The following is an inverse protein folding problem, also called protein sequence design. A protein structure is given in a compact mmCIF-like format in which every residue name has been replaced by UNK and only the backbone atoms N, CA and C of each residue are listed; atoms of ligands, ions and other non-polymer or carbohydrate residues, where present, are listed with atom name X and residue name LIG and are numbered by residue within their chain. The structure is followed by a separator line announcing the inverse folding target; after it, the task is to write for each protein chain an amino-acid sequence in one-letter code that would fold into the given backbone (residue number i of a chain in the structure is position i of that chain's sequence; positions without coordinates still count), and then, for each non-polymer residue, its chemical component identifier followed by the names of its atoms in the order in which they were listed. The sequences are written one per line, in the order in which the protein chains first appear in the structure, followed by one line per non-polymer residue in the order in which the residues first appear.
data_IF_832839020616
#
_entry.id   IF_832839020616
#
_cell.length_a   1.000
_cell.length_b   1.000
_cell.length_c   1.000
_cell.angle_alpha   90.00
_cell.angle_beta   90.00
_cell.angle_gamma   90.00
#
_symmetry.space_group_name_H-M   'P 1'
#
loop_
_entity.id
_entity.type
_entity.pdbx_description
1 polymer ?
#
# COMPACT_ATOMS: atom_id res chain seq x y z
N UNK A 1 -41.48 -41.98 -6.10
CA UNK A 1 -40.73 -41.48 -4.97
C UNK A 1 -39.16 -40.58 -5.89
N UNK A 2 -39.07 -39.36 -5.98
CA UNK A 2 -38.35 -38.62 -6.68
C UNK A 2 -37.25 -38.15 -5.85
N UNK A 3 -35.75 -38.77 -5.72
CA UNK A 3 -34.76 -38.59 -5.01
C UNK A 3 -34.17 -36.79 -5.40
N UNK A 4 -34.33 -35.85 -3.96
CA UNK A 4 -33.87 -34.96 -4.41
C UNK A 4 -32.34 -34.87 -4.40
N UNK A 5 -31.67 -35.06 -5.54
CA UNK A 5 -30.26 -34.73 -5.72
C UNK A 5 -29.13 -33.26 -4.83
N UNK A 6 -29.01 -33.41 -3.88
CA UNK A 6 -28.65 -32.06 -2.95
C UNK A 6 -27.42 -31.83 -3.89
N UNK A 7 -27.52 -30.70 -4.31
CA UNK A 7 -26.08 -30.05 -5.19
C UNK A 7 -25.51 -29.55 -4.00
N UNK A 8 -24.26 -30.54 -3.74
CA UNK A 8 -23.14 -29.67 -2.81
C UNK A 8 -22.77 -28.02 -3.75
N UNK A 9 -23.27 -26.93 -3.15
CA UNK A 9 -22.53 -25.82 -3.79
C UNK A 9 -21.13 -25.90 -3.58
N UNK A 10 -20.29 -26.13 -5.04
CA UNK A 10 -18.44 -25.50 -4.88
C UNK A 10 -18.78 -24.30 -4.07
N UNK A 11 -17.99 -25.12 -2.91
CA UNK A 11 -17.38 -24.16 -1.81
C UNK A 11 -16.25 -22.90 -2.32
N UNK A 12 -16.97 -21.61 -2.35
CA UNK A 12 -16.22 -20.79 -3.16
C UNK A 12 -14.63 -21.44 -2.46
N UNK A 13 -13.54 -21.35 -3.26
CA UNK A 13 -12.18 -21.50 -3.03
C UNK A 13 -11.64 -20.09 -2.00
N UNK A 14 -10.98 -21.00 -1.07
CA UNK A 14 -9.96 -20.31 -0.04
C UNK A 14 -9.79 -19.09 -0.43
N UNK A 15 -10.44 -17.98 -0.03
CA UNK A 15 -9.98 -16.53 0.21
C UNK A 15 -8.67 -16.29 0.74
N UNK A 16 -7.76 -16.04 -0.37
CA UNK A 16 -6.99 -15.27 0.15
C UNK A 16 -7.17 -14.15 1.27
N UNK A 17 -7.85 -14.23 2.87
CA UNK A 17 -8.20 -13.62 3.36
C UNK A 17 -7.22 -12.27 4.06
N UNK A 18 -7.64 -10.70 3.30
CA UNK A 18 -6.78 -9.88 3.61
C UNK A 18 -6.85 -9.09 4.96
N UNK A 19 -6.34 -8.97 6.02
CA UNK A 19 -6.38 -8.24 7.14
C UNK A 19 -5.49 -7.14 7.33
N UNK A 20 -6.12 -6.57 8.04
CA UNK A 20 -5.34 -5.21 8.71
C UNK A 20 -3.94 -5.23 9.42
N UNK A 21 -3.02 -4.48 8.41
CA UNK A 21 -1.99 -4.74 9.03
C UNK A 21 -1.42 -4.98 10.48
N UNK A 22 -2.56 -4.06 11.45
CA UNK A 22 -1.94 -3.72 12.79
C UNK A 22 -2.67 -5.16 13.51
N UNK A 23 -3.03 -6.08 13.02
CA UNK A 23 -3.57 -7.46 13.39
C UNK A 23 -1.91 -8.62 13.19
N UNK A 24 -1.19 -7.82 12.66
CA UNK A 24 0.45 -9.08 12.28
C UNK A 24 1.48 -7.71 12.74
N UNK A 25 1.18 -6.38 12.83
CA UNK A 25 2.12 -5.53 13.43
C UNK A 25 3.18 -6.05 14.74
N UNK A 26 4.47 -6.35 14.11
CA UNK A 26 5.45 -6.23 15.50
C UNK A 26 5.11 -5.77 16.90
N UNK A 27 4.55 -6.37 18.07
CA UNK A 27 4.08 -5.88 18.99
C UNK A 27 5.33 -5.17 19.70
N UNK A 28 6.41 -4.82 19.04
CA UNK A 28 7.63 -3.93 19.37
C UNK A 28 8.30 -2.64 18.89
N UNK A 29 9.15 -2.15 18.76
CA UNK A 29 9.81 -1.26 18.38
C UNK A 29 9.23 -0.34 17.19
N UNK A 30 8.69 -0.99 15.75
CA UNK A 30 7.93 -0.27 15.18
C UNK A 30 6.35 -0.36 15.29
N UNK A 31 6.30 0.68 16.52
CA UNK A 31 4.76 1.34 16.57
C UNK A 31 4.19 1.96 15.76
N UNK A 32 3.80 1.28 14.75
CA UNK A 32 2.70 2.06 13.68
C UNK A 32 2.15 3.72 13.95
N UNK A 33 2.10 4.92 12.84
CA UNK A 33 1.58 5.82 13.36
C UNK A 33 -0.07 5.64 13.37
N UNK A 34 -0.73 6.57 14.03
CA UNK A 34 -2.45 6.30 14.25
C UNK A 34 -3.24 6.34 13.61
N UNK A 35 -2.53 6.68 11.82
CA UNK A 35 -3.45 6.37 10.83
C UNK A 35 -2.61 5.72 10.37
N UNK A 36 -2.55 4.05 10.27
CA UNK A 36 -1.49 3.03 9.36
C UNK A 36 -2.30 2.38 8.48
N UNK A 37 -2.84 2.40 7.05
CA UNK A 37 -3.48 2.09 5.86
C UNK A 37 -3.09 1.02 5.08
N UNK A 38 -2.62 -0.11 5.92
CA UNK A 38 -2.00 -1.12 5.20
C UNK A 38 -2.91 -2.03 5.57
N UNK A 39 -2.58 -3.39 4.44
CA UNK A 39 -3.31 -4.44 4.35
C UNK A 39 -2.37 -5.79 4.31
N UNK A 40 -2.66 -7.01 5.19
CA UNK A 40 -1.65 -7.90 4.74
C UNK A 40 -2.69 -9.26 3.91
N UNK A 41 -2.01 -9.22 3.01
CA UNK A 41 -2.51 -10.79 2.22
C UNK A 41 -1.80 -12.01 2.85
N UNK A 42 -2.48 -13.15 2.95
CA UNK A 42 -2.20 -14.44 3.61
C UNK A 42 -2.22 -15.14 2.65
N UNK A 43 -0.94 -16.25 2.88
CA UNK A 43 -0.86 -17.57 1.90
C UNK A 43 -1.72 -18.41 1.91
N UNK A 44 -2.02 -19.75 1.98
CA UNK A 44 -2.85 -20.48 1.86
C UNK A 44 -3.02 -21.46 3.34
N UNK A 45 -1.20 -21.25 4.30
CA UNK A 45 -1.20 -21.84 5.21
C UNK A 45 -1.43 -20.50 6.49
N UNK A 46 -2.00 -19.09 6.54
CA UNK A 46 -2.49 -18.31 7.07
C UNK A 46 -1.27 -17.28 7.09
N UNK A 47 -0.05 -17.38 7.12
CA UNK A 47 0.91 -16.56 7.21
C UNK A 47 1.48 -15.24 6.20
N UNK A 48 1.44 -14.07 6.39
CA UNK A 48 1.86 -13.11 5.91
C UNK A 48 2.96 -13.75 4.56
N UNK A 49 2.22 -12.85 3.42
CA UNK A 49 2.69 -13.40 1.99
C UNK A 49 3.53 -12.07 1.58
N UNK A 50 2.03 -10.98 0.90
CA UNK A 50 2.52 -9.76 0.50
C UNK A 50 2.06 -8.19 1.38
N UNK A 51 2.31 -7.36 1.33
CA UNK A 51 1.66 -6.05 2.15
C UNK A 51 0.97 -5.39 1.33
N UNK A 52 -0.01 -4.48 1.71
CA UNK A 52 -0.48 -3.51 0.59
C UNK A 52 -0.31 -2.48 1.34
N UNK A 53 0.36 -1.35 1.49
CA UNK A 53 0.13 -0.08 1.83
C UNK A 53 -0.75 1.36 0.93
N UNK A 54 -0.91 2.52 1.74
CA UNK A 54 -1.45 3.28 0.96
C UNK A 54 0.39 4.45 0.84
N UNK A 55 0.45 5.47 -0.18
CA UNK A 55 1.71 5.96 -0.23
C UNK A 55 2.78 6.45 1.15
N UNK A 56 1.53 6.69 1.91
CA UNK A 56 1.97 7.71 3.24
C UNK A 56 2.09 6.72 4.32
N UNK A 57 1.64 5.45 4.58
CA UNK A 57 1.94 4.39 5.29
C UNK A 57 3.01 3.52 5.19
N UNK A 58 3.34 3.49 3.43
CA UNK A 58 4.56 3.30 2.80
C UNK A 58 5.34 3.91 3.45
N UNK A 59 5.57 5.23 3.28
CA UNK A 59 6.94 6.23 3.10
C UNK A 59 6.85 6.07 5.23
N UNK A 60 5.80 6.26 5.95
CA UNK A 60 5.81 6.20 7.49
C UNK A 60 6.62 5.15 7.92
N UNK A 61 6.86 3.52 7.29
CA UNK A 61 7.12 2.79 7.70
C UNK A 61 8.97 2.02 7.12
N UNK A 62 9.10 2.98 5.96
CA UNK A 62 10.16 3.28 5.39
C UNK A 62 11.08 3.63 6.27
N UNK A 63 10.73 4.91 6.69
CA UNK A 63 11.69 6.21 7.26
C UNK A 63 11.97 5.41 8.24
N UNK A 64 10.90 4.37 9.19
CA UNK A 64 11.17 4.40 10.78
C UNK A 64 11.85 2.76 10.56
N UNK A 65 12.00 2.35 9.33
CA UNK A 65 13.45 1.35 9.26
C UNK A 65 14.73 1.58 9.31
N UNK A 66 14.89 2.77 8.37
CA UNK A 66 15.87 3.25 7.95
C UNK A 66 16.40 4.21 9.23
N UNK A 67 15.28 5.27 10.08
CA UNK A 67 15.92 5.09 11.48
C UNK A 67 16.75 4.05 12.28
N UNK A 68 15.69 3.03 12.28
CA UNK A 68 16.28 1.65 12.84
C UNK A 68 17.20 1.51 12.52
N UNK A 69 17.92 1.57 11.75
CA UNK A 69 19.41 0.72 10.81
C UNK A 69 19.91 1.93 10.73
N UNK A 70 20.31 3.51 11.39
CA UNK A 70 20.83 4.28 11.03
C UNK A 70 21.15 4.48 13.16
N UNK A 71 20.05 3.92 13.83
CA UNK A 71 20.73 3.71 15.23
C UNK A 71 21.22 2.61 15.66
N UNK A 72 21.22 1.46 14.62
CA UNK A 72 21.36 -0.46 15.26
C UNK A 72 23.08 -0.29 14.45
N UNK A 73 23.46 0.12 13.49
CA UNK A 73 24.40 0.21 12.31
C UNK A 73 25.74 1.12 12.89
N UNK A 74 26.85 0.48 12.47
CA UNK A 74 28.07 1.36 12.61
C UNK A 74 27.48 2.24 10.91
N UNK A 75 28.19 3.54 11.01
CA UNK A 75 27.97 4.37 9.60
C UNK A 75 28.34 3.45 8.54
N UNK A 76 29.63 3.22 8.55
CA UNK A 76 29.83 2.15 7.08
C UNK A 76 28.98 0.64 6.92
N UNK A 77 28.37 0.38 7.49
CA UNK A 77 27.49 -0.77 7.44
C UNK A 77 26.18 0.01 7.11
N UNK A 78 25.61 0.79 8.07
CA UNK A 78 24.14 1.72 7.57
C UNK A 78 24.46 2.44 6.04
N UNK A 79 25.43 3.25 5.40
CA UNK A 79 25.39 3.72 4.19
C UNK A 79 24.97 2.51 3.15
N UNK A 80 25.98 1.60 3.59
CA UNK A 80 25.51 0.09 2.34
C UNK A 80 24.11 0.00 2.48
N UNK A 81 23.07 -0.16 3.18
CA UNK A 81 21.59 -0.64 3.36
C UNK A 81 20.93 0.35 3.68
N UNK A 82 21.16 1.57 3.06
CA UNK A 82 19.87 2.90 3.96
C UNK A 82 19.46 2.67 2.73
N UNK A 83 18.15 2.90 2.96
CA UNK A 83 16.88 3.49 2.26
C UNK A 83 16.72 4.82 2.07
N UNK A 84 17.50 5.75 2.35
CA UNK A 84 17.37 7.29 2.15
C UNK A 84 16.89 7.52 0.78
N UNK A 85 17.46 7.05 -0.25
CA UNK A 85 17.25 7.33 -1.91
C UNK A 85 15.71 6.78 -2.39
N UNK A 86 15.11 5.67 -1.45
CA UNK A 86 13.49 5.43 -1.56
C UNK A 86 12.65 6.35 -0.81
N UNK A 87 13.39 6.66 0.05
CA UNK A 87 12.27 7.82 0.87
C UNK A 87 12.47 9.31 0.17
N UNK A 88 13.55 9.99 -0.42
CA UNK A 88 13.49 10.46 -1.47
C UNK A 88 12.70 10.51 -2.57
N UNK A 89 12.65 8.96 -3.09
CA UNK A 89 12.16 9.16 -4.74
C UNK A 89 9.77 8.92 -4.34
N UNK A 90 10.17 8.61 -3.20
CA UNK A 90 8.57 8.79 -2.57
C UNK A 90 7.98 9.91 -2.51
N UNK A 91 9.19 10.93 -1.60
CA UNK A 91 8.72 12.48 -1.39
C UNK A 91 8.67 13.25 -2.85
N UNK A 92 9.56 13.11 -3.79
CA UNK A 92 8.91 13.92 -5.34
C UNK A 92 7.68 13.28 -5.51
N UNK A 93 7.78 12.35 -5.21
CA UNK A 93 5.79 11.63 -5.74
C UNK A 93 5.03 12.27 -5.28
N UNK A 94 4.89 12.91 -3.88
CA UNK A 94 4.28 13.06 -2.69
C UNK A 94 3.40 14.10 -3.37
N UNK A 95 1.99 13.49 -3.16
CA UNK A 95 0.21 14.29 -3.60
C UNK A 95 0.46 15.53 -3.48
N UNK A 96 1.08 16.40 -2.48
CA UNK A 96 1.56 17.74 -1.96
C UNK A 96 2.38 18.42 -2.46
N UNK A 97 3.07 17.75 -3.27
CA UNK A 97 4.10 18.23 -3.70
C UNK A 97 3.62 19.12 -4.50
N UNK A 98 4.14 20.75 -4.97
CA UNK A 98 3.60 21.78 -5.86
C UNK A 98 4.08 20.96 -7.52
N UNK A 99 4.74 20.34 -7.77
CA UNK A 99 4.67 19.33 -9.18
C UNK A 99 3.61 18.22 -9.13
N UNK A 100 3.35 17.55 -8.41
CA UNK A 100 2.23 17.17 -8.21
C UNK A 100 1.15 16.99 -8.25
N UNK A 101 0.67 18.75 -7.56
CA UNK A 101 -0.30 19.27 -7.80
C UNK A 101 -0.47 19.99 -8.77
N UNK A 102 0.13 20.79 -9.61
CA UNK A 102 0.09 21.17 -11.23
C UNK A 102 -0.08 20.41 -12.10
N UNK A 103 1.01 18.70 -12.00
CA UNK A 103 0.42 17.81 -12.92
C UNK A 103 -0.79 16.94 -12.27
N UNK A 104 -1.29 17.16 -11.82
CA UNK A 104 -2.94 16.62 -11.35
C UNK A 104 -3.69 17.28 -11.65
N UNK A 105 -3.70 18.80 -11.57
CA UNK A 105 -4.08 20.07 -11.99
C UNK A 105 -4.49 19.89 -13.66
N UNK A 106 -3.58 20.15 -14.36
CA UNK A 106 -3.57 19.96 -15.93
C UNK A 106 -4.18 18.73 -16.68
N UNK A 107 -4.42 17.53 -15.53
CA UNK A 107 -4.37 16.19 -16.08
C UNK A 107 -5.99 16.61 -16.09
N UNK A 108 -6.84 17.26 -14.85
CA UNK A 108 -8.04 17.10 -14.87
C UNK A 108 -8.87 18.44 -15.84
N UNK A 109 -7.88 19.72 -15.94
CA UNK A 109 -8.19 19.84 -17.10
C UNK A 109 -8.19 19.65 -18.49
N UNK A 110 -7.78 18.72 -18.61
CA UNK A 110 -7.41 18.23 -20.01
C UNK A 110 -8.63 17.08 -19.86
N UNK A 111 -9.28 16.36 -18.55
CA UNK A 111 -10.20 15.18 -18.86
C UNK A 111 -11.92 16.31 -19.02
N UNK A 112 -11.49 17.25 -18.07
CA UNK A 112 -12.68 18.45 -18.72
C UNK A 112 -13.08 19.14 -20.02
N UNK A 113 -12.05 19.18 -20.49
CA UNK A 113 -11.95 19.58 -21.57
C UNK A 113 -12.73 18.78 -22.89
N UNK A 114 -11.92 17.31 -22.58
CA UNK A 114 -11.95 16.05 -23.62
C UNK A 114 -14.00 15.65 -22.87
N UNK A 115 -14.61 16.00 -22.10
CA UNK A 115 -15.98 15.50 -21.67
C UNK A 115 -16.41 16.52 -22.51
N UNK A 116 -16.49 18.06 -22.20
CA UNK A 116 -16.60 19.20 -23.05
C UNK A 116 -17.02 18.82 -24.45
N UNK A 117 -16.02 18.31 -24.85
CA UNK A 117 -15.79 18.16 -26.83
C UNK A 117 -16.16 16.75 -26.80
N UNK A 118 -17.31 16.28 -25.74
CA UNK A 118 -17.89 14.89 -26.25
C UNK A 118 -16.63 13.35 -26.58
N UNK A 119 -15.78 13.99 -25.94
CA UNK A 119 -14.14 12.80 -26.71
C UNK A 119 -14.57 11.58 -25.49
N UNK A 120 -14.82 11.75 -24.30
CA UNK A 120 -15.18 10.99 -22.64
C UNK A 120 -16.42 11.06 -22.35
N UNK A 121 -17.30 9.95 -22.23
CA UNK A 121 -18.45 10.42 -21.05
C UNK A 121 -18.18 10.27 -19.65
N UNK A 122 -18.43 11.46 -19.53
CA UNK A 122 -18.86 11.09 -17.81
C UNK A 122 -19.46 10.18 -16.88
N UNK A 123 -18.68 9.68 -16.13
CA UNK A 123 -19.36 8.30 -15.26
C UNK A 123 -20.31 8.81 -14.47
#
# INVERSE_FOLDING_TARGET
MTTKKKQKKATAGKTRAMMPFSAFAPRGDLRLPRRFNAMVGRNLEGKPAWFLFDLIAFWEFVCRIDEKLFDSLPDEEYEKVSVGGVIDALEREWPFSKEYVRKIQKEYEKALRDVKAGKIRAL
#
